data_IF_705915057431
#
_entry.id   IF_705915057431
#
_cell.length_a   1.000
_cell.length_b   1.000
_cell.length_c   1.000
_cell.angle_alpha   90.00
_cell.angle_beta   90.00
_cell.angle_gamma   90.00
#
_symmetry.space_group_name_H-M   'P 1'
#
loop_
_entity.id
_entity.type
_entity.pdbx_description
1 polymer ?
#
# COMPACT_ATOMS: atom_id res chain seq x y z
N UNK A 1 -34.65 2.53 -19.75
CA UNK A 1 -34.39 3.06 -18.72
C UNK A 1 -32.94 3.24 -18.50
N UNK A 2 -32.16 4.66 -18.60
CA UNK A 2 -30.59 4.87 -18.60
C UNK A 2 -30.16 4.81 -17.67
N UNK A 3 -29.42 4.08 -17.08
CA UNK A 3 -28.53 3.53 -15.65
C UNK A 3 -27.77 4.95 -15.30
N UNK A 4 -27.51 5.69 -14.36
CA UNK A 4 -27.12 7.42 -13.90
C UNK A 4 -25.49 7.00 -14.07
N UNK A 5 -24.76 8.02 -14.12
CA UNK A 5 -23.54 8.06 -14.25
C UNK A 5 -23.29 7.87 -12.83
N UNK A 6 -22.40 6.90 -12.45
CA UNK A 6 -21.39 7.14 -11.12
C UNK A 6 -20.22 7.73 -10.95
N UNK A 7 -20.02 9.15 -10.69
CA UNK A 7 -19.11 9.67 -10.60
C UNK A 7 -18.12 8.51 -9.96
N UNK A 8 -16.87 8.42 -10.63
CA UNK A 8 -15.97 7.90 -10.66
C UNK A 8 -14.70 8.54 -9.06
N UNK A 9 -15.16 8.81 -8.11
CA UNK A 9 -13.79 9.32 -6.94
C UNK A 9 -12.79 8.83 -7.38
N UNK A 10 -11.59 9.34 -7.43
CA UNK A 10 -10.60 9.17 -8.00
C UNK A 10 -9.61 9.52 -6.72
N UNK A 11 -9.72 8.45 -5.83
CA UNK A 11 -9.00 8.50 -4.43
C UNK A 11 -7.41 8.41 -5.12
N UNK A 12 -6.50 9.77 -5.03
CA UNK A 12 -5.44 9.77 -5.25
C UNK A 12 -5.03 9.22 -3.75
N UNK A 13 -4.01 7.92 -4.08
CA UNK A 13 -3.48 7.35 -2.74
C UNK A 13 -1.51 8.28 -3.03
N UNK A 14 -1.56 9.12 -2.40
CA UNK A 14 -0.31 9.85 -2.10
C UNK A 14 0.36 8.55 -1.66
N UNK A 15 1.32 7.94 -2.73
CA UNK A 15 2.84 7.62 -1.87
C UNK A 15 3.72 8.27 -1.52
N UNK A 16 3.51 8.75 -0.01
CA UNK A 16 5.13 9.40 0.85
C UNK A 16 5.32 8.43 1.36
N UNK A 17 6.57 8.15 1.13
CA UNK A 17 7.73 7.50 1.66
C UNK A 17 8.92 9.03 2.24
N UNK A 18 8.64 9.27 3.70
CA UNK A 18 9.24 9.05 4.01
C UNK A 18 10.52 8.80 4.90
N UNK A 19 11.44 9.59 4.62
CA UNK A 19 12.86 8.11 5.20
C UNK A 19 12.88 9.11 6.70
N UNK A 20 12.63 8.45 8.21
CA UNK A 20 13.18 8.40 9.01
C UNK A 20 14.60 8.28 9.05
N UNK A 21 15.69 9.46 9.45
CA UNK A 21 16.85 9.68 9.43
C UNK A 21 17.43 9.22 10.98
N UNK A 22 18.17 7.86 10.99
CA UNK A 22 18.60 7.85 12.28
C UNK A 22 19.40 8.88 12.74
N UNK A 23 19.10 9.34 14.53
CA UNK A 23 19.59 9.94 15.47
C UNK A 23 20.94 9.31 15.51
N UNK A 24 21.70 9.38 15.49
CA UNK A 24 23.33 9.55 16.22
C UNK A 24 23.12 9.79 17.48
N UNK A 25 22.96 8.99 18.49
CA UNK A 25 23.06 8.79 20.20
C UNK A 25 24.79 9.34 20.73
N UNK A 26 25.22 10.54 20.73
CA UNK A 26 26.55 10.73 21.51
C UNK A 26 26.42 9.99 22.65
N UNK A 27 27.53 9.49 22.90
CA UNK A 27 27.92 8.80 24.09
C UNK A 27 28.97 9.74 25.04
N UNK A 28 28.68 9.92 25.94
CA UNK A 28 29.59 11.28 27.12
C UNK A 28 29.57 10.15 27.94
N UNK A 29 31.03 9.84 27.79
CA UNK A 29 31.86 8.98 29.14
C UNK A 29 32.09 10.21 29.54
N UNK A 30 31.98 9.88 31.17
CA UNK A 30 32.65 10.54 32.47
C UNK A 30 34.35 10.38 32.30
N UNK A 31 34.77 11.46 32.62
CA UNK A 31 36.23 11.84 32.46
C UNK A 31 36.95 11.71 34.11
N UNK A 32 37.17 10.71 34.26
CA UNK A 32 37.85 10.45 35.79
C UNK A 32 39.15 10.45 35.95
N UNK A 33 39.17 11.86 36.45
CA UNK A 33 40.91 12.04 36.72
C UNK A 33 41.32 11.62 38.03
N UNK A 34 42.12 10.65 38.08
CA UNK A 34 42.93 10.28 39.71
C UNK A 34 43.98 11.14 39.92
N UNK A 35 43.40 11.78 41.19
CA UNK A 35 44.54 12.79 41.77
C UNK A 35 45.96 11.53 41.95
N UNK A 36 46.63 11.39 41.46
CA UNK A 36 48.03 10.91 42.19
C UNK A 36 49.17 11.51 42.70
N UNK A 37 49.04 12.30 44.18
CA UNK A 37 50.44 12.57 44.87
C UNK A 37 49.85 11.85 46.35
N UNK A 38 50.53 10.47 46.35
CA UNK A 38 50.82 9.62 47.25
C UNK A 38 52.42 9.39 47.59
N UNK A 39 52.72 10.77 47.83
CA UNK A 39 54.32 10.91 48.00
C UNK A 39 55.33 9.53 49.26
N UNK A 40 54.98 8.74 48.48
CA UNK A 40 56.26 7.66 48.54
C UNK A 40 57.72 8.25 49.72
N UNK A 41 57.58 8.30 51.09
CA UNK A 41 58.39 8.55 51.65
C UNK A 41 59.30 7.42 52.15
N UNK A 42 59.96 6.81 51.17
CA UNK A 42 61.31 5.87 51.50
C UNK A 42 62.39 6.06 52.61
N UNK A 43 62.04 6.01 53.40
CA UNK A 43 63.20 5.94 54.68
C UNK A 43 64.17 4.96 54.40
N UNK A 44 65.52 4.62 53.95
CA UNK A 44 66.88 3.73 53.96
C UNK A 44 67.55 4.01 55.25
N UNK A 45 67.50 2.96 56.07
CA UNK A 45 68.04 2.66 57.45
C UNK A 45 69.47 2.11 56.94
N UNK A 46 70.16 2.47 56.13
CA UNK A 46 71.55 1.69 56.28
C UNK A 46 72.25 2.81 57.05
N UNK A 47 73.19 1.68 58.32
CA UNK A 47 73.71 2.58 59.12
C UNK A 47 74.86 1.53 59.25
N UNK A 48 75.98 1.87 58.67
CA UNK A 48 77.56 1.30 58.89
C UNK A 48 77.88 0.42 59.97
N UNK A 49 77.69 -0.79 59.84
CA UNK A 49 78.70 -1.84 60.60
C UNK A 49 79.98 -0.98 60.90
N UNK A 50 80.36 -0.86 62.04
CA UNK A 50 81.82 -0.91 62.95
C UNK A 50 81.78 -1.34 63.97
N UNK A 51 82.83 -2.92 64.03
CA UNK A 51 83.45 -2.77 65.04
C UNK A 51 82.90 -3.65 66.49
N UNK A 52 82.86 -4.97 67.03
CA UNK A 52 83.44 -5.26 67.95
C UNK A 52 83.32 -4.82 69.33
N UNK A 53 82.49 -5.32 70.07
CA UNK A 53 82.79 -5.62 71.35
C UNK A 53 81.84 -6.64 71.97
N UNK A 54 82.25 -7.37 72.64
CA UNK A 54 81.79 -8.54 73.23
C UNK A 54 80.59 -9.50 73.33
N UNK A 55 80.34 -10.11 73.08
CA UNK A 55 79.10 -11.12 73.02
C UNK A 55 78.58 -10.88 74.23
N UNK A 56 77.22 -10.62 74.30
CA UNK A 56 76.78 -10.35 75.57
C UNK A 56 75.28 -11.26 75.98
N UNK A 57 75.30 -12.78 74.89
CA UNK A 57 74.55 -13.71 75.44
C UNK A 57 75.52 -14.44 76.46
N UNK A 58 76.34 -14.50 77.03
CA UNK A 58 77.56 -15.43 78.00
C UNK A 58 77.53 -15.28 79.62
N UNK A 59 77.05 -14.05 79.30
CA UNK A 59 76.82 -13.04 80.80
C UNK A 59 75.27 -13.70 81.44
N UNK A 60 74.30 -14.03 80.29
CA UNK A 60 73.10 -14.27 80.22
C UNK A 60 72.62 -15.70 80.99
N UNK A 61 73.73 -16.67 81.32
CA UNK A 61 73.65 -18.39 81.20
C UNK A 61 73.97 -18.26 82.49
N UNK A 62 74.20 -17.43 83.49
CA UNK A 62 74.51 -17.87 85.11
C UNK A 62 73.65 -16.75 86.12
N UNK A 63 72.76 -16.78 86.24
CA UNK A 63 71.64 -16.08 87.33
C UNK A 63 72.12 -15.50 88.10
N UNK A 64 73.00 -15.08 89.08
CA UNK A 64 72.86 -14.60 90.25
C UNK A 64 71.67 -14.12 91.28
N UNK A 65 70.83 -14.17 90.67
CA UNK A 65 69.72 -13.63 91.34
C UNK A 65 69.06 -14.56 92.28
N UNK A 66 69.08 -13.99 93.35
CA UNK A 66 67.94 -14.59 94.34
C UNK A 66 66.85 -14.76 94.24
N UNK A 67 66.31 -15.44 94.60
CA UNK A 67 64.74 -16.07 94.40
C UNK A 67 64.01 -14.81 94.80
N UNK A 68 63.98 -14.32 96.17
CA UNK A 68 63.43 -13.28 96.66
C UNK A 68 63.51 -12.46 96.01
N UNK A 69 64.66 -11.59 95.38
CA UNK A 69 64.57 -10.92 93.90
C UNK A 69 63.98 -10.88 92.82
N UNK A 70 63.94 -12.11 92.31
CA UNK A 70 63.17 -12.32 91.15
C UNK A 70 61.38 -12.20 91.46
N UNK A 71 61.31 -12.78 92.63
CA UNK A 71 59.72 -12.92 93.31
C UNK A 71 59.48 -11.06 92.91
N UNK A 72 60.19 -10.76 93.81
CA UNK A 72 59.88 -9.34 93.73
C UNK A 72 59.70 -8.95 92.37
N UNK A 73 60.74 -8.95 91.17
CA UNK A 73 61.42 -8.53 89.85
C UNK A 73 59.51 -8.90 89.21
N UNK A 74 59.12 -9.76 89.81
CA UNK A 74 58.09 -10.59 88.71
C UNK A 74 56.83 -9.72 89.48
N UNK A 75 56.56 -9.27 91.03
CA UNK A 75 55.47 -8.80 91.39
C UNK A 75 55.51 -7.44 90.97
N UNK A 76 56.90 -6.88 90.21
CA UNK A 76 56.69 -5.65 90.19
C UNK A 76 56.46 -5.59 88.60
N UNK A 77 56.99 -6.65 87.84
CA UNK A 77 56.81 -6.32 86.55
C UNK A 77 55.08 -7.52 85.98
N UNK A 78 55.05 -8.01 86.82
CA UNK A 78 53.27 -8.88 86.70
C UNK A 78 52.00 -7.76 86.38
N UNK A 79 52.17 -6.37 87.30
CA UNK A 79 51.07 -5.29 86.61
C UNK A 79 51.82 -5.05 85.34
N UNK A 80 52.52 -4.91 85.08
CA UNK A 80 53.47 -3.93 83.96
C UNK A 80 52.84 -5.03 82.64
N UNK A 81 53.10 -6.48 82.78
CA UNK A 81 52.95 -7.55 81.70
C UNK A 81 51.09 -7.59 81.67
N UNK A 82 50.52 -7.10 82.36
CA UNK A 82 49.23 -7.10 82.46
C UNK A 82 48.64 -6.22 81.48
N UNK A 83 48.39 -7.03 80.17
CA UNK A 83 47.94 -6.37 78.64
C UNK A 83 46.44 -6.12 79.05
N UNK A 84 45.73 -5.19 79.53
CA UNK A 84 44.23 -4.46 80.02
C UNK A 84 44.13 -4.41 78.12
N UNK A 85 43.68 -5.24 77.81
CA UNK A 85 42.92 -4.76 76.25
C UNK A 85 41.93 -4.14 76.49
N UNK A 86 42.31 -2.83 76.78
CA UNK A 86 40.82 -2.00 76.46
C UNK A 86 40.17 -1.81 75.37
N UNK A 87 38.91 -2.14 75.02
CA UNK A 87 38.48 -1.94 74.07
C UNK A 87 38.25 -1.22 73.17
N UNK A 88 39.34 -0.60 72.16
CA UNK A 88 39.87 0.68 72.10
C UNK A 88 39.02 0.58 70.51
N UNK A 89 38.62 1.09 69.84
CA UNK A 89 37.65 2.05 68.50
C UNK A 89 39.00 1.44 67.66
N UNK A 90 40.68 1.95 67.73
CA UNK A 90 41.68 1.25 66.83
C UNK A 90 41.78 -0.03 67.12
N UNK A 91 41.29 -0.67 67.55
CA UNK A 91 41.44 -2.44 67.55
C UNK A 91 40.98 -3.09 66.32
N UNK A 92 42.08 -3.41 65.45
CA UNK A 92 42.02 -4.07 64.34
C UNK A 92 40.97 -5.64 64.19
N UNK A 93 41.16 -5.83 65.38
CA UNK A 93 40.79 -6.96 65.80
C UNK A 93 39.28 -7.02 65.78
N UNK A 94 38.37 -5.90 66.21
CA UNK A 94 37.21 -5.52 66.15
C UNK A 94 36.50 -5.21 64.91
N UNK A 95 37.47 -4.52 64.29
CA UNK A 95 37.40 -4.17 62.59
C UNK A 95 36.74 -5.84 61.98
N UNK A 96 38.02 -6.38 62.33
CA UNK A 96 38.23 -7.88 61.30
C UNK A 96 36.45 -8.93 61.75
N UNK A 97 36.27 -9.02 62.85
CA UNK A 97 35.47 -9.50 63.27
C UNK A 97 33.88 -8.92 62.64
N UNK A 98 33.73 -7.11 62.70
CA UNK A 98 32.82 -6.90 62.01
C UNK A 98 32.89 -6.83 60.46
N UNK A 99 34.14 -6.79 59.60
CA UNK A 99 34.16 -7.74 58.35
C UNK A 99 33.98 -9.04 58.10
N UNK A 100 34.06 -9.81 58.88
CA UNK A 100 33.58 -11.28 59.01
C UNK A 100 31.74 -10.95 58.91
N UNK A 101 31.60 -10.34 60.34
CA UNK A 101 30.10 -10.32 60.30
C UNK A 101 29.58 -9.88 58.87
N UNK A 102 29.99 -8.98 58.34
CA UNK A 102 29.25 -8.15 57.43
C UNK A 102 29.34 -9.02 56.38
N UNK A 103 30.13 -9.96 55.98
CA UNK A 103 30.64 -10.55 54.91
C UNK A 103 29.53 -12.00 55.26
N UNK A 104 29.23 -12.17 56.33
CA UNK A 104 28.12 -13.35 56.27
C UNK A 104 26.75 -12.84 56.07
N UNK A 105 26.87 -11.73 56.22
CA UNK A 105 25.15 -11.12 56.39
C UNK A 105 25.26 -11.03 55.07
N UNK A 106 26.25 -10.52 53.96
CA UNK A 106 26.23 -10.37 52.51
C UNK A 106 26.07 -11.98 52.25
N UNK A 107 26.99 -12.73 52.44
CA UNK A 107 26.57 -13.51 51.79
C UNK A 107 24.91 -14.28 52.32
N UNK A 108 24.23 -14.18 53.46
CA UNK A 108 23.00 -14.51 53.84
C UNK A 108 22.02 -13.77 52.67
N UNK A 109 22.43 -12.60 52.89
CA UNK A 109 21.47 -11.56 51.49
C UNK A 109 21.41 -11.97 50.54
N UNK A 110 22.86 -12.88 49.41
CA UNK A 110 22.75 -12.64 48.17
C UNK A 110 22.16 -14.45 48.14
N UNK A 111 22.33 -15.06 49.17
CA UNK A 111 21.69 -16.62 49.06
C UNK A 111 20.01 -16.10 49.07
N UNK A 112 19.32 -15.30 49.67
CA UNK A 112 18.14 -14.91 50.05
C UNK A 112 17.85 -14.46 47.71
N UNK A 113 18.29 -13.29 47.75
CA UNK A 113 18.21 -12.61 46.57
C UNK A 113 18.19 -13.52 45.19
N UNK A 114 19.25 -14.62 45.04
CA UNK A 114 19.72 -14.93 43.94
C UNK A 114 18.06 -15.82 43.64
N UNK A 115 17.68 -16.80 44.20
CA UNK A 115 16.64 -16.98 44.01
C UNK A 115 15.06 -16.25 43.44
N UNK A 116 15.20 -15.28 44.13
CA UNK A 116 14.13 -14.20 43.90
C UNK A 116 14.11 -13.92 42.69
N UNK A 117 15.79 -13.74 42.08
CA UNK A 117 16.21 -12.93 41.07
C UNK A 117 15.94 -14.28 39.46
N UNK A 118 16.46 -15.15 39.86
CA UNK A 118 16.15 -16.26 38.74
C UNK A 118 14.75 -16.88 38.80
N UNK A 119 14.06 -16.80 40.25
CA UNK A 119 12.38 -16.54 39.67
C UNK A 119 12.31 -15.77 38.94
N UNK A 120 12.41 -14.32 39.11
CA UNK A 120 11.74 -13.44 38.49
C UNK A 120 12.14 -13.82 36.94
N UNK A 121 13.42 -13.83 36.73
CA UNK A 121 14.35 -14.26 34.91
C UNK A 121 13.26 -15.69 34.17
N UNK A 122 13.45 -16.30 35.05
CA UNK A 122 12.33 -17.28 34.70
C UNK A 122 10.90 -17.04 34.18
N UNK A 123 9.96 -16.33 35.23
CA UNK A 123 8.77 -15.66 34.52
C UNK A 123 8.77 -14.78 33.78
N UNK A 124 10.30 -14.01 33.44
CA UNK A 124 10.39 -13.13 32.39
C UNK A 124 10.59 -13.49 31.52
N UNK A 125 11.20 -14.88 31.28
CA UNK A 125 11.49 -15.67 30.07
C UNK A 125 9.90 -16.24 29.45
N UNK A 126 9.30 -16.87 30.42
CA UNK A 126 7.84 -17.62 30.13
C UNK A 126 7.05 -16.57 29.68
N UNK A 127 7.11 -15.55 29.94
CA UNK A 127 6.04 -14.24 29.89
C UNK A 127 6.65 -13.60 27.90
N UNK A 128 7.74 -13.72 27.81
CA UNK A 128 7.98 -13.53 26.94
C UNK A 128 8.28 -14.64 25.76
N UNK A 129 8.45 -16.14 25.71
CA UNK A 129 7.80 -16.93 24.76
C UNK A 129 6.68 -16.89 24.53
N UNK A 130 5.53 -16.80 25.49
CA UNK A 130 4.19 -16.40 25.92
C UNK A 130 3.50 -15.21 24.65
N UNK A 131 4.56 -13.93 24.64
CA UNK A 131 4.24 -13.13 23.30
C UNK A 131 4.87 -13.55 22.52
N UNK A 132 5.83 -14.24 22.27
CA UNK A 132 6.72 -14.98 20.90
C UNK A 132 5.49 -15.52 19.69
N UNK A 133 4.88 -16.57 21.16
CA UNK A 133 3.63 -17.48 20.48
C UNK A 133 2.91 -16.70 20.02
N UNK A 134 2.51 -15.84 20.61
CA UNK A 134 1.55 -15.07 20.41
C UNK A 134 1.56 -13.61 19.68
N UNK A 135 2.78 -13.21 19.08
CA UNK A 135 3.08 -13.07 17.88
C UNK A 135 2.82 -13.73 16.54
N UNK A 136 3.47 -14.82 16.56
CA UNK A 136 4.02 -15.92 15.55
C UNK A 136 2.07 -16.03 14.92
N UNK A 137 1.07 -16.58 16.05
CA UNK A 137 0.17 -16.63 15.54
C UNK A 137 -0.90 -15.58 15.37
N UNK A 138 -0.69 -14.48 15.92
CA UNK A 138 -1.22 -13.51 15.26
C UNK A 138 -0.75 -12.62 13.84
N UNK A 139 0.49 -12.67 13.46
CA UNK A 139 1.51 -12.53 12.39
C UNK A 139 1.13 -13.69 11.30
N UNK A 140 0.21 -14.85 11.18
CA UNK A 140 -0.10 -15.95 10.97
C UNK A 140 -1.29 -15.52 10.23
N UNK A 141 -2.35 -15.23 11.37
CA UNK A 141 -3.59 -15.05 10.92
C UNK A 141 -3.55 -13.64 10.39
N UNK A 142 -2.85 -12.55 10.26
CA UNK A 142 -3.05 -11.34 9.51
C UNK A 142 -2.30 -11.70 8.30
N UNK A 143 -1.26 -12.30 8.26
CA UNK A 143 -0.99 -12.82 6.64
C UNK A 143 -2.20 -13.80 6.12
N UNK A 144 -2.57 -14.23 6.65
CA UNK A 144 -4.30 -15.22 5.79
C UNK A 144 -4.70 -14.29 5.38
N UNK A 145 -5.30 -13.50 6.44
CA UNK A 145 -6.13 -12.22 6.31
C UNK A 145 -5.50 -11.37 4.76
N UNK A 146 -4.60 -10.80 4.88
CA UNK A 146 -4.24 -10.36 4.11
C UNK A 146 -3.98 -10.82 2.52
N UNK A 147 -3.74 -12.21 2.43
CA UNK A 147 -3.49 -13.15 1.26
C UNK A 147 -4.95 -12.69 0.71
N UNK A 148 -6.36 -13.16 1.48
CA UNK A 148 -7.12 -13.34 0.78
C UNK A 148 -7.90 -12.06 0.66
N UNK A 149 -7.42 -10.54 1.50
CA UNK A 149 -7.90 -9.44 1.07
C UNK A 149 -6.85 -8.85 -0.49
N UNK A 150 -6.13 -8.94 -0.74
CA UNK A 150 -5.54 -9.51 -1.93
C UNK A 150 -6.24 -9.76 -3.34
N UNK A 151 -6.49 -11.53 -2.94
CA UNK A 151 -7.16 -12.05 -3.58
C UNK A 151 -8.68 -11.58 -4.01
N UNK A 152 -9.56 -11.12 -3.04
CA UNK A 152 -10.97 -10.06 -3.18
C UNK A 152 -10.69 -9.04 -3.98
N UNK A 153 -9.45 -8.06 -4.01
CA UNK A 153 -9.35 -6.97 -4.83
C UNK A 153 -8.81 -6.90 -5.85
N UNK A 154 -7.79 -8.47 -6.42
CA UNK A 154 -7.72 -8.78 -7.73
C UNK A 154 -9.38 -9.42 -8.36
N UNK A 155 -9.88 -9.99 -7.65
CA UNK A 155 -11.20 -10.58 -8.36
C UNK A 155 -11.97 -9.50 -8.57
N UNK A 156 -12.14 -8.17 -7.78
CA UNK A 156 -12.86 -6.95 -7.48
C UNK A 156 -12.58 -6.20 -9.12
N UNK A 157 -11.48 -6.15 -9.22
CA UNK A 157 -10.36 -5.58 -10.71
C UNK A 157 -10.92 -6.29 -11.70
N UNK A 158 -10.48 -7.38 -11.75
CA UNK A 158 -11.06 -8.38 -12.66
C UNK A 158 -12.85 -8.55 -13.02
N UNK A 159 -13.31 -7.85 -12.20
CA UNK A 159 -15.08 -8.20 -12.57
C UNK A 159 -15.21 -6.44 -12.75
N UNK A 160 -14.68 -5.74 -12.60
CA UNK A 160 -14.95 -3.99 -12.69
C UNK A 160 -14.64 -4.26 -14.16
N UNK A 161 -13.53 -4.60 -14.56
CA UNK A 161 -12.89 -4.69 -15.86
C UNK A 161 -13.89 -5.28 -16.88
N UNK A 162 -14.29 -6.20 -17.02
CA UNK A 162 -15.33 -7.11 -17.42
C UNK A 162 -16.60 -6.59 -17.77
N UNK A 163 -17.30 -5.97 -16.17
CA UNK A 163 -18.69 -4.93 -16.03
C UNK A 163 -18.34 -3.92 -17.09
N UNK A 164 -16.96 -2.86 -17.31
CA UNK A 164 -16.70 -1.44 -18.28
C UNK A 164 -16.74 -2.19 -19.84
N UNK A 165 -15.97 -3.49 -20.07
CA UNK A 165 -16.11 -4.04 -21.64
C UNK A 165 -17.03 -4.42 -21.91
N UNK A 166 -18.23 -5.03 -20.96
CA UNK A 166 -19.60 -5.64 -21.25
C UNK A 166 -20.68 -4.69 -21.52
N UNK A 167 -20.18 -3.53 -20.55
CA UNK A 167 -21.04 -1.96 -20.67
C UNK A 167 -20.65 -1.07 -22.18
N UNK A 168 -19.39 -1.16 -22.32
CA UNK A 168 -18.84 -0.53 -23.48
C UNK A 168 -19.39 -1.06 -24.98
N UNK A 169 -19.89 -2.63 -24.84
CA UNK A 169 -20.08 -3.51 -25.95
C UNK A 169 -21.81 -3.22 -25.79
N UNK A 170 -22.53 -3.21 -24.92
CA UNK A 170 -23.87 -2.58 -24.94
C UNK A 170 -23.93 -1.97 -25.30
N UNK A 171 -23.49 -0.67 -25.02
CA UNK A 171 -23.53 0.50 -25.79
C UNK A 171 -23.08 1.03 -27.38
N UNK A 172 -22.39 0.04 -27.36
CA UNK A 172 -22.06 0.05 -29.44
C UNK A 172 -22.93 -0.28 -29.92
N UNK A 173 -23.83 -1.65 -29.44
CA UNK A 173 -24.96 -2.50 -29.98
C UNK A 173 -26.10 -2.07 -29.87
N UNK A 174 -26.23 -1.02 -28.83
CA UNK A 174 -27.34 0.00 -29.01
C UNK A 174 -26.84 1.27 -30.24
N UNK A 175 -26.09 1.86 -29.92
CA UNK A 175 -25.46 2.94 -30.73
C UNK A 175 -26.02 2.24 -32.20
N UNK A 176 -25.45 1.20 -32.60
CA UNK A 176 -25.24 0.47 -33.81
C UNK A 176 -26.84 0.16 -34.38
N UNK A 177 -28.02 -0.34 -33.19
CA UNK A 177 -29.67 -0.51 -33.25
C UNK A 177 -29.90 0.81 -33.60
N UNK A 178 -29.58 1.64 -33.35
CA UNK A 178 -30.28 2.57 -33.56
C UNK A 178 -30.13 3.27 -34.60
N UNK A 179 -28.94 3.29 -35.41
CA UNK A 179 -28.20 3.71 -36.58
C UNK A 179 -29.46 2.96 -37.81
N UNK A 180 -29.34 1.57 -37.21
CA UNK A 180 -29.87 0.38 -38.14
C UNK A 180 -31.50 1.13 -38.52
N UNK A 181 -32.13 1.12 -36.81
CA UNK A 181 -33.71 1.96 -36.86
C UNK A 181 -33.74 3.09 -37.72
N UNK A 182 -32.82 4.23 -37.60
CA UNK A 182 -33.03 5.47 -38.36
C UNK A 182 -33.02 5.25 -40.10
N UNK A 183 -32.04 3.88 -40.89
CA UNK A 183 -31.90 3.30 -41.59
C UNK A 183 -33.39 2.89 -42.19
N UNK A 184 -33.73 2.16 -41.61
CA UNK A 184 -35.24 1.02 -41.36
C UNK A 184 -36.40 2.75 -41.85
N UNK A 185 -36.13 3.70 -41.10
CA UNK A 185 -37.34 4.89 -40.86
C UNK A 185 -37.58 5.34 -42.44
N UNK A 186 -35.90 5.53 -42.51
CA UNK A 186 -35.38 6.91 -43.78
C UNK A 186 -35.82 5.72 -45.01
N UNK A 187 -35.73 4.35 -45.05
CA UNK A 187 -36.30 3.18 -46.24
C UNK A 187 -38.08 2.95 -46.09
N UNK A 188 -38.35 3.05 -45.18
CA UNK A 188 -40.09 3.26 -44.98
C UNK A 188 -40.43 4.32 -45.65
N UNK A 189 -39.97 5.57 -45.38
CA UNK A 189 -40.11 7.04 -45.83
C UNK A 189 -39.87 6.76 -47.54
N UNK A 190 -38.96 6.58 -48.02
CA UNK A 190 -38.54 6.46 -49.44
C UNK A 190 -39.55 5.13 -50.03
N UNK A 191 -40.01 4.51 -49.37
CA UNK A 191 -41.40 3.50 -49.63
C UNK A 191 -42.10 4.33 -50.01
N UNK A 192 -42.58 4.74 -49.27
CA UNK A 192 -43.94 5.49 -49.08
C UNK A 192 -43.81 6.76 -49.76
N UNK A 193 -43.00 7.43 -49.67
CA UNK A 193 -43.02 8.58 -51.15
C UNK A 193 -43.10 8.05 -52.44
N UNK A 194 -42.50 6.42 -52.81
CA UNK A 194 -42.63 5.92 -54.10
C UNK A 194 -43.42 5.10 -54.34
N UNK A 195 -44.65 4.80 -53.39
CA UNK A 195 -45.94 4.44 -53.16
C UNK A 195 -46.61 5.34 -53.72
N UNK A 196 -46.46 6.58 -52.99
CA UNK A 196 -47.23 8.19 -53.32
C UNK A 196 -47.34 7.87 -54.58
N UNK A 197 -45.79 8.18 -55.18
CA UNK A 197 -45.83 8.62 -56.55
C UNK A 197 -45.97 7.20 -57.59
N UNK A 198 -46.34 6.32 -57.12
CA UNK A 198 -46.44 4.82 -58.47
C UNK A 198 -48.45 5.14 -58.03
N UNK A 199 -48.87 5.31 -56.89
CA UNK A 199 -50.16 5.28 -56.65
C UNK A 199 -50.78 6.33 -57.26
N UNK A 200 -50.22 7.91 -57.54
CA UNK A 200 -50.45 8.61 -57.97
C UNK A 200 -50.97 8.07 -59.39
N UNK A 201 -52.00 8.04 -59.67
CA UNK A 201 -52.70 7.48 -61.04
C UNK A 201 -52.72 9.16 -61.96
N UNK A 202 -52.16 10.11 -61.36
CA UNK A 202 -52.18 11.35 -62.73
C UNK A 202 -51.29 10.78 -63.75
N UNK A 203 -50.04 10.31 -64.07
CA UNK A 203 -49.35 9.84 -64.93
C UNK A 203 -49.71 8.96 -66.18
N UNK A 204 -50.81 7.99 -65.58
CA UNK A 204 -51.44 6.96 -66.07
C UNK A 204 -53.37 7.91 -66.97
N UNK A 205 -53.68 9.05 -65.83
CA UNK A 205 -54.57 9.98 -66.34
C UNK A 205 -54.48 10.70 -68.01
N UNK A 206 -53.00 11.27 -67.53
CA UNK A 206 -52.53 11.73 -68.37
C UNK A 206 -51.90 11.10 -69.55
N UNK A 207 -51.99 10.26 -69.97
CA UNK A 207 -51.78 8.87 -70.64
C UNK A 207 -53.10 9.03 -71.35
N UNK A 208 -54.30 8.85 -70.33
CA UNK A 208 -55.52 8.68 -70.96
C UNK A 208 -56.25 9.54 -71.57
N UNK A 209 -55.95 10.99 -71.28
CA UNK A 209 -56.37 12.43 -71.87
C UNK A 209 -55.48 11.84 -73.15
N UNK A 210 -54.46 12.16 -73.06
CA UNK A 210 -53.48 12.21 -74.23
C UNK A 210 -54.36 10.61 -75.56
N UNK A 211 -54.78 10.06 -75.17
CA UNK A 211 -55.20 8.96 -76.35
C UNK A 211 -56.73 9.48 -76.49
N UNK A 212 -57.44 9.98 -75.58
CA UNK A 212 -58.49 10.54 -75.76
C UNK A 212 -58.55 11.30 -76.69
N UNK A 213 -57.84 12.90 -76.99
CA UNK A 213 -57.58 13.43 -77.66
C UNK A 213 -56.89 13.11 -79.35
N UNK A 214 -56.26 11.93 -79.09
CA UNK A 214 -55.10 11.53 -80.40
C UNK A 214 -56.63 11.01 -81.37
N UNK A 215 -58.04 10.41 -80.37
CA UNK A 215 -59.17 9.62 -81.00
C UNK A 215 -59.99 10.80 -81.57
N UNK A 216 -60.00 11.60 -80.81
CA UNK A 216 -61.11 12.83 -81.09
C UNK A 216 -60.12 13.43 -82.51
N UNK A 217 -58.96 13.47 -82.82
CA UNK A 217 -58.11 14.13 -83.66
C UNK A 217 -58.10 13.31 -84.58
N UNK A 218 -57.95 11.69 -84.58
CA UNK A 218 -58.26 10.62 -85.76
C UNK A 218 -59.69 11.07 -86.66
N UNK A 219 -60.79 10.95 -85.55
CA UNK A 219 -62.19 11.08 -86.26
C UNK A 219 -61.73 12.34 -86.80
N UNK A 220 -62.20 13.81 -86.35
CA UNK A 220 -61.55 14.92 -87.15
C UNK A 220 -61.30 15.00 -88.55
N UNK A 221 -60.06 13.96 -88.83
CA UNK A 221 -58.98 13.87 -89.70
C UNK A 221 -59.63 12.99 -90.91
N UNK A 222 -60.56 11.95 -89.87
CA UNK A 222 -61.31 10.85 -91.23
C UNK A 222 -62.58 12.09 -91.92
N UNK A 223 -63.25 12.55 -90.86
CA UNK A 223 -64.55 13.49 -91.50
C UNK A 223 -64.16 14.39 -92.59
N UNK A 224 -62.69 14.90 -92.24
CA UNK A 224 -62.18 15.64 -93.19
C UNK A 224 -61.20 15.20 -94.74
N UNK A 225 -61.29 14.12 -94.42
CA UNK A 225 -60.85 12.96 -95.49
C UNK A 225 -62.24 12.73 -96.40
N UNK A 226 -62.92 12.30 -95.56
CA UNK A 226 -64.27 12.28 -96.37
C UNK A 226 -65.29 13.74 -97.41
N UNK A 227 -65.23 14.74 -96.38
CA UNK A 227 -65.67 15.37 -97.10
C UNK A 227 -64.59 16.28 -98.20
N UNK A 228 -63.49 15.91 -98.44
CA UNK A 228 -62.35 16.01 -99.39
C UNK A 228 -62.44 14.85 -100.11
N UNK A 229 -63.20 13.59 -100.46
CA UNK A 229 -63.07 12.33 -100.96
C UNK A 229 -64.62 13.24 -101.73
N UNK A 230 -65.60 13.45 -100.76
CA UNK A 230 -66.78 13.85 -101.57
C UNK A 230 -66.07 15.33 -102.68
N UNK A 231 -65.79 15.92 -101.96
CA UNK A 231 -66.01 17.49 -103.03
C UNK A 231 -64.31 16.89 -104.31
N UNK A 232 -63.62 16.24 -104.32
CA UNK A 232 -62.93 15.27 -105.28
C UNK A 232 -64.04 14.65 -105.98
N UNK A 233 -64.51 14.16 -105.64
CA UNK A 233 -65.56 12.98 -106.72
C UNK A 233 -66.21 13.91 -107.41
N UNK A 234 -66.93 14.89 -106.49
CA UNK A 234 -67.87 16.31 -107.01
C UNK A 234 -67.16 16.57 -108.58
N UNK A 235 -65.87 17.48 -107.94
CA UNK A 235 -64.96 18.11 -109.27
C UNK A 235 -64.48 17.00 -110.37
N UNK A 236 -64.72 15.64 -110.19
CA UNK A 236 -64.38 14.97 -111.11
C UNK A 236 -65.32 14.62 -112.21
N UNK A 237 -66.82 14.63 -111.28
CA UNK A 237 -68.23 14.19 -112.09
C UNK A 237 -68.18 15.44 -113.03
N UNK A 238 -68.34 16.65 -112.03
CA UNK A 238 -68.21 18.24 -112.81
C UNK A 238 -67.45 18.29 -114.22
N UNK A 239 -65.95 17.94 -114.01
CA UNK A 239 -65.49 17.89 -115.27
C UNK A 239 -65.64 16.59 -115.93
N UNK A 240 -66.59 15.66 -115.43
CA UNK A 240 -66.84 14.76 -116.75
C UNK A 240 -68.23 15.24 -117.54
N UNK A 241 -69.13 16.08 -116.76
CA UNK A 241 -70.22 17.05 -117.18
C UNK A 241 -69.85 17.93 -118.17
N UNK A 242 -69.16 18.29 -117.72
CA UNK A 242 -68.87 19.74 -118.44
C UNK A 242 -68.15 19.12 -119.87
N UNK A 243 -67.28 18.20 -119.43
CA UNK A 243 -66.73 17.31 -120.81
C UNK A 243 -68.06 16.99 -121.89
N UNK A 244 -69.13 16.43 -121.32
CA UNK A 244 -70.03 16.09 -121.98
C UNK A 244 -71.12 17.37 -122.93
N UNK A 245 -71.14 18.49 -121.71
CA UNK A 245 -71.59 19.67 -122.30
C UNK A 245 -71.00 19.99 -123.24
N UNK A 246 -69.65 20.02 -123.33
CA UNK A 246 -68.75 20.83 -124.06
C UNK A 246 -68.63 19.95 -125.80
N UNK A 247 -69.05 18.54 -125.74
CA UNK A 247 -69.10 17.93 -126.72
C UNK A 247 -70.37 17.50 -127.27
N UNK A 248 -71.50 17.91 -126.60
CA UNK A 248 -72.99 17.41 -126.90
C UNK A 248 -73.50 19.23 -126.96
N UNK A 249 -73.24 19.63 -126.67
CA UNK A 249 -74.06 20.94 -126.33
C UNK A 249 -73.97 22.38 -127.08
N UNK A 250 -72.47 22.35 -128.11
CA UNK A 250 -72.02 23.24 -129.12
C UNK A 250 -72.72 23.32 -130.12
N UNK A 251 -73.83 24.01 -130.73
CA UNK A 251 -74.10 24.15 -132.14
C UNK A 251 -73.54 23.85 -133.16
#
# INVERSE_FOLDING_TARGET
MVPPPVEDDDVHVDEDEDKHSNNDIEEDEPDYVVDDDEDALLVDLAVPTQNTQENPMQAILKSDTDAFTWKQEVERVTPLLKITLRQDAKDWRLHLEQMNQMSKTLASLVEKLNPELENMAGELQKTLERIETREKSLNMQMGGLLSKFKQVQDKRAEMKERYKAASGGVSERTETLQRISEDIDQLKQQIEEQGAKTSDGAPMVKIKQAVAKLEEEIERMNVQIGVMEQSLLQAQLRDRVNYAVEVYGGI
#
